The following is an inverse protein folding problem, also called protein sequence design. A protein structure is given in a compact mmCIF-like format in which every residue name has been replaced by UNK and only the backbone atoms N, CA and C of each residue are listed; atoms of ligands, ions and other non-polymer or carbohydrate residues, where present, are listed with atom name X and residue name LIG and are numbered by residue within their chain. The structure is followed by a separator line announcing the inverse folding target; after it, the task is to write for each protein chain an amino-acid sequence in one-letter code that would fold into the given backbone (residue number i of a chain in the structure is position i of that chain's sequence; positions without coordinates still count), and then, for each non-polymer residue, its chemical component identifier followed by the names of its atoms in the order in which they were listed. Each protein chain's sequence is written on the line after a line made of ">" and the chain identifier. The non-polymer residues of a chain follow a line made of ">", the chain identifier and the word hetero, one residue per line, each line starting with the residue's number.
data_IF_069749760558
#
_entry.id   IF_069749760558
#
_cell.length_a   1.000
_cell.length_b   1.000
_cell.length_c   1.000
_cell.angle_alpha   90.00
_cell.angle_beta   90.00
_cell.angle_gamma   90.00
#
_symmetry.space_group_name_H-M   'P 1'
#
loop_
_entity.id
_entity.type
_entity.pdbx_description
1 polymer ?
#
# COMPACT_ATOMS: atom_id res chain seq x y z
N UNK A 1 -42.96 12.00 24.16
CA UNK A 1 -42.70 10.64 23.51
C UNK A 1 -40.88 10.91 22.52
N UNK A 2 -40.02 11.24 23.09
CA UNK A 2 -38.94 11.32 21.82
C UNK A 2 -38.84 10.26 20.80
N UNK A 3 -38.58 11.11 19.56
CA UNK A 3 -38.35 10.67 18.60
C UNK A 3 -37.60 9.45 18.65
N UNK A 4 -37.58 7.94 18.59
CA UNK A 4 -36.48 6.86 18.50
C UNK A 4 -35.47 7.28 17.38
N UNK A 5 -35.97 7.67 16.35
CA UNK A 5 -35.03 8.08 15.02
C UNK A 5 -34.18 9.13 15.33
N UNK A 6 -35.09 10.31 15.45
CA UNK A 6 -34.29 11.83 15.92
C UNK A 6 -33.58 11.57 16.94
N UNK A 7 -32.03 11.81 17.04
CA UNK A 7 -31.24 12.01 18.06
C UNK A 7 -31.60 13.20 18.84
N UNK A 8 -31.64 13.53 20.48
CA UNK A 8 -32.00 14.36 20.88
C UNK A 8 -30.61 15.81 20.87
N UNK A 9 -31.21 17.00 20.81
CA UNK A 9 -30.42 18.00 20.58
C UNK A 9 -28.83 17.34 22.10
N UNK A 10 -29.18 17.08 23.12
CA UNK A 10 -28.12 16.27 23.98
C UNK A 10 -27.34 15.07 23.55
N UNK A 11 -27.94 14.24 22.82
CA UNK A 11 -27.30 13.06 22.72
C UNK A 11 -26.48 13.18 21.29
N UNK A 12 -26.53 14.07 20.48
CA UNK A 12 -25.99 14.84 18.98
C UNK A 12 -24.62 15.59 19.63
N UNK A 13 -24.83 16.22 20.74
CA UNK A 13 -23.93 16.58 21.27
C UNK A 13 -22.67 16.17 21.91
N UNK A 14 -23.47 15.19 22.80
CA UNK A 14 -22.47 13.64 23.44
C UNK A 14 -22.15 13.09 22.26
N UNK A 15 -22.53 12.79 21.18
CA UNK A 15 -22.05 11.82 19.59
C UNK A 15 -20.77 12.67 19.12
N UNK A 16 -20.86 13.75 19.34
CA UNK A 16 -20.06 15.13 18.66
C UNK A 16 -18.46 15.02 19.82
N UNK A 17 -19.28 15.16 21.16
CA UNK A 17 -17.86 16.01 21.98
C UNK A 17 -17.16 14.03 21.98
N UNK A 18 -18.04 12.84 21.80
CA UNK A 18 -17.10 11.52 22.01
C UNK A 18 -16.54 10.90 20.78
N UNK A 19 -17.18 12.03 19.17
CA UNK A 19 -16.06 11.71 17.84
C UNK A 19 -14.33 12.36 18.37
N UNK A 20 -15.11 13.84 19.01
CA UNK A 20 -13.76 14.84 19.34
C UNK A 20 -12.92 14.19 20.39
N UNK A 21 -13.16 13.69 21.07
CA UNK A 21 -12.61 13.32 22.50
C UNK A 21 -11.59 11.94 21.90
N UNK A 22 -12.16 11.11 21.12
CA UNK A 22 -11.70 9.80 21.00
C UNK A 22 -10.12 10.12 20.13
N UNK A 23 -10.42 11.26 18.97
CA UNK A 23 -9.27 11.61 18.16
C UNK A 23 -8.28 12.67 18.62
N UNK A 24 -8.68 12.83 19.51
CA UNK A 24 -8.13 14.04 20.83
C UNK A 24 -7.22 12.93 22.02
N UNK A 25 -7.77 12.15 21.65
CA UNK A 25 -6.94 11.25 22.64
C UNK A 25 -5.46 10.71 22.06
N UNK A 26 -6.11 9.87 21.34
CA UNK A 26 -5.08 9.13 20.65
C UNK A 26 -3.87 10.52 20.15
N UNK A 27 -3.92 11.19 20.39
CA UNK A 27 -2.95 12.73 19.66
C UNK A 27 -2.67 13.05 20.99
N UNK A 28 -3.05 12.93 21.78
CA UNK A 28 -2.05 13.28 23.20
C UNK A 28 -1.46 12.25 23.63
N UNK A 29 -1.32 10.95 23.57
CA UNK A 29 -0.62 9.79 23.63
C UNK A 29 0.50 9.79 23.10
N UNK A 30 0.78 11.12 21.77
CA UNK A 30 1.71 10.72 21.17
C UNK A 30 2.97 11.27 21.31
N UNK A 31 3.25 11.50 22.88
CA UNK A 31 4.56 11.93 23.18
C UNK A 31 5.42 11.09 24.09
N UNK A 32 4.84 10.25 24.24
CA UNK A 32 5.53 8.92 24.76
C UNK A 32 6.26 7.74 24.49
N UNK A 33 5.46 7.08 23.36
CA UNK A 33 5.91 6.51 22.71
C UNK A 33 6.82 6.22 21.38
N UNK A 34 8.07 5.77 21.56
CA UNK A 34 9.28 5.64 20.67
C UNK A 34 9.03 4.51 19.48
N UNK A 35 8.13 3.79 19.50
CA UNK A 35 8.28 2.51 18.85
C UNK A 35 7.14 1.93 18.03
N UNK A 36 6.09 2.68 17.79
CA UNK A 36 5.04 2.43 17.39
C UNK A 36 4.99 2.47 15.51
N UNK A 37 6.08 2.97 15.00
CA UNK A 37 6.36 3.04 13.46
C UNK A 37 6.91 1.35 13.25
N UNK A 38 8.16 0.94 14.23
CA UNK A 38 8.63 0.09 14.39
C UNK A 38 7.55 -1.12 14.25
N UNK A 39 6.86 -1.33 15.29
CA UNK A 39 6.05 -2.12 15.33
C UNK A 39 5.07 -2.28 14.63
N UNK A 40 4.55 -1.32 14.14
CA UNK A 40 3.52 -0.97 12.91
C UNK A 40 4.31 -2.19 11.38
N UNK A 41 5.60 -1.64 11.28
CA UNK A 41 6.34 -2.03 10.32
C UNK A 41 6.44 -3.71 10.48
N UNK A 42 7.11 -4.34 11.84
CA UNK A 42 7.40 -5.11 12.21
C UNK A 42 5.92 -6.32 11.90
N UNK A 43 4.51 -5.43 12.28
CA UNK A 43 3.45 -6.40 11.97
C UNK A 43 3.20 -7.09 10.40
N UNK A 44 3.89 -6.32 9.15
CA UNK A 44 3.82 -6.65 7.80
C UNK A 44 4.31 -8.25 7.96
N UNK A 45 5.54 -8.46 9.04
CA UNK A 45 5.68 -10.22 8.38
C UNK A 45 4.93 -10.82 8.81
N UNK A 46 4.21 -10.66 9.64
CA UNK A 46 3.26 -11.50 10.42
C UNK A 46 1.12 -10.80 9.90
N UNK A 47 0.63 -10.32 9.69
CA UNK A 47 -0.01 -9.59 9.23
C UNK A 47 -1.22 -10.04 8.68
N UNK A 48 -2.26 -10.81 9.16
CA UNK A 48 -3.04 -11.20 8.43
C UNK A 48 -2.87 -12.58 8.80
N UNK A 49 -2.72 -13.58 9.55
CA UNK A 49 -2.31 -14.91 8.86
C UNK A 49 -3.55 -15.87 8.38
N UNK A 50 -4.70 -15.13 8.49
CA UNK A 50 -5.98 -16.15 7.71
C UNK A 50 -6.25 -15.36 6.84
N UNK A 51 -5.31 -14.35 5.71
CA UNK A 51 -5.67 -13.96 4.62
C UNK A 51 -5.35 -15.00 3.92
N UNK A 52 -6.26 -15.31 2.94
CA UNK A 52 -5.73 -16.25 1.40
C UNK A 52 -4.45 -16.14 0.81
N UNK A 53 -4.27 -16.62 0.27
CA UNK A 53 -2.84 -16.48 -1.01
C UNK A 53 -3.37 -16.85 -2.49
N UNK A 54 -2.79 -16.14 -3.70
CA UNK A 54 -3.26 -17.06 -4.74
C UNK A 54 -2.22 -18.39 -4.35
N UNK A 55 -3.25 -19.48 -4.71
CA UNK A 55 -2.61 -20.75 -5.48
C UNK A 55 -1.44 -20.48 -6.77
N UNK A 56 -0.62 -21.95 -6.98
CA UNK A 56 0.70 -21.76 -8.06
C UNK A 56 -0.31 -22.21 -9.00
N UNK A 57 -0.39 -21.44 -10.39
CA UNK A 57 -0.67 -21.64 -11.25
C UNK A 57 -2.09 -21.14 -11.34
N UNK A 58 -2.55 -20.15 -10.85
CA UNK A 58 -4.19 -19.46 -10.72
C UNK A 58 -4.70 -19.25 -11.95
N UNK A 59 -5.93 -19.80 -12.28
CA UNK A 59 -6.42 -18.93 -13.81
C UNK A 59 -6.98 -17.77 -13.75
N UNK A 60 -6.78 -16.48 -14.51
CA UNK A 60 -7.23 -15.44 -14.38
C UNK A 60 -8.46 -15.97 -15.46
N UNK A 61 -9.34 -14.67 -14.97
CA UNK A 61 -10.16 -14.15 -16.10
C UNK A 61 -10.07 -13.46 -17.36
N UNK A 62 -9.72 -13.38 -18.18
CA UNK A 62 -8.75 -12.21 -19.04
C UNK A 62 -10.20 -12.48 -20.33
N UNK A 63 -11.78 -12.14 -20.20
CA UNK A 63 -12.45 -11.78 -20.62
C UNK A 63 -12.57 -10.49 -21.27
N UNK A 64 -12.04 -9.69 -20.14
CA UNK A 64 -12.00 -8.23 -20.02
C UNK A 64 -10.96 -7.38 -20.55
N UNK A 65 -11.58 -6.47 -21.49
CA UNK A 65 -10.80 -6.01 -22.72
C UNK A 65 -9.87 -4.65 -21.70
N UNK A 66 -10.06 -4.42 -20.26
CA UNK A 66 -8.67 -3.41 -19.74
C UNK A 66 -8.47 -4.10 -18.53
N UNK A 67 -8.65 -5.32 -18.07
CA UNK A 67 -8.51 -6.20 -16.67
C UNK A 67 -8.39 -7.52 -16.44
N UNK A 68 -7.53 -8.03 -15.61
CA UNK A 68 -7.79 -9.84 -15.90
C UNK A 68 -8.20 -9.71 -14.18
N UNK A 69 -9.05 -11.10 -14.07
CA UNK A 69 -9.78 -11.10 -12.64
C UNK A 69 -9.35 -12.72 -12.14
N UNK A 70 -9.20 -12.65 -10.76
CA UNK A 70 -9.00 -13.84 -9.96
C UNK A 70 -10.22 -13.72 -9.22
N UNK A 71 -11.93 -14.59 -9.66
CA UNK A 71 -12.50 -14.98 -9.12
C UNK A 71 -12.16 -15.87 -7.94
N UNK A 72 -12.43 -15.44 -6.55
CA UNK A 72 -12.66 -16.53 -5.56
C UNK A 72 -14.00 -16.61 -4.68
N UNK A 73 -14.81 -17.56 -4.41
CA UNK A 73 -16.32 -17.82 -3.63
C UNK A 73 -15.84 -18.29 -2.64
N UNK A 74 -16.09 -17.07 -1.22
CA UNK A 74 -16.29 -17.11 -0.25
C UNK A 74 -17.75 -17.63 -0.05
N UNK A 75 -17.19 -18.77 1.12
CA UNK A 75 -18.91 -19.55 2.19
C UNK A 75 -18.69 -19.44 3.52
N UNK A 76 -19.89 -18.53 4.00
CA UNK A 76 -20.03 -18.11 4.80
C UNK A 76 -20.92 -19.14 6.14
N UNK A 77 -20.61 -19.94 6.74
CA UNK A 77 -21.31 -20.79 7.85
C UNK A 77 -21.50 -19.88 9.21
N UNK A 78 -22.48 -20.51 9.34
CA UNK A 78 -23.22 -20.02 11.27
C UNK A 78 -22.37 -20.63 12.16
N UNK A 79 -21.61 -19.60 13.04
CA UNK A 79 -21.03 -20.30 13.57
C UNK A 79 -21.17 -21.33 14.70
N UNK A 80 -22.71 -21.49 15.19
CA UNK A 80 -23.23 -22.60 15.69
C UNK A 80 -23.65 -23.46 15.31
N UNK A 81 -23.62 -24.78 15.08
CA UNK A 81 -23.85 -25.60 13.91
C UNK A 81 -25.63 -25.87 14.26
N UNK A 82 -26.31 -25.10 14.08
CA UNK A 82 -27.61 -24.78 13.88
C UNK A 82 -27.72 -25.28 12.38
N UNK A 83 -28.27 -26.42 11.97
CA UNK A 83 -28.54 -27.11 10.92
C UNK A 83 -29.66 -26.23 10.30
N UNK A 84 -30.18 -25.26 10.21
CA UNK A 84 -31.53 -24.99 9.80
C UNK A 84 -30.95 -23.25 8.81
N UNK A 85 -29.74 -22.85 9.31
CA UNK A 85 -29.48 -21.50 8.45
C UNK A 85 -28.14 -22.44 7.05
N UNK A 86 -28.79 -21.89 6.17
CA UNK A 86 -27.91 -22.08 4.44
C UNK A 86 -26.99 -21.54 4.85
N UNK A 87 -25.71 -22.25 4.05
CA UNK A 87 -24.38 -21.44 4.04
C UNK A 87 -24.57 -20.34 2.74
N UNK A 88 -24.28 -19.10 3.37
CA UNK A 88 -23.99 -18.02 2.33
C UNK A 88 -22.52 -18.14 1.25
N UNK A 89 -23.20 -17.66 0.24
CA UNK A 89 -21.51 -17.77 -0.94
C UNK A 89 -21.61 -16.12 -1.26
N UNK A 90 -20.62 -15.75 -1.15
CA UNK A 90 -19.57 -14.50 -1.59
C UNK A 90 -19.17 -14.65 -2.59
N UNK A 91 -18.59 -14.05 -3.83
CA UNK A 91 -17.63 -13.82 -4.52
C UNK A 91 -17.13 -12.31 -4.30
N UNK A 92 -15.33 -12.50 -4.01
CA UNK A 92 -14.83 -11.46 -3.94
C UNK A 92 -13.67 -11.82 -5.35
N UNK A 93 -13.09 -10.32 -5.84
CA UNK A 93 -13.03 -10.61 -6.79
C UNK A 93 -11.13 -9.47 -6.81
N UNK A 94 -10.25 -10.28 -7.41
CA UNK A 94 -8.88 -9.81 -7.24
C UNK A 94 -8.19 -9.27 -8.69
N UNK A 95 -7.98 -7.97 -9.04
CA UNK A 95 -7.51 -7.54 -10.00
C UNK A 95 -6.18 -7.87 -9.95
N UNK A 96 -6.01 -8.58 -11.44
CA UNK A 96 -4.39 -9.16 -11.43
C UNK A 96 -3.66 -8.96 -12.61
N UNK A 97 -4.70 -8.00 -13.44
CA UNK A 97 -3.48 -7.19 -14.52
C UNK A 97 -4.61 -6.06 -14.94
N UNK A 98 -3.94 -5.26 -15.45
CA UNK A 98 -4.55 -3.77 -15.74
C UNK A 98 -4.00 -3.60 -17.50
N UNK A 99 -4.74 -2.47 -18.21
CA UNK A 99 -4.74 -2.15 -19.66
C UNK A 99 -3.75 -1.43 -19.68
N UNK A 100 -3.22 -0.96 -18.99
CA UNK A 100 -2.17 -0.01 -18.26
C UNK A 100 -1.18 0.25 -17.14
N UNK A 101 0.00 0.72 -16.80
CA UNK A 101 0.78 0.68 -15.74
C UNK A 101 0.16 1.64 -15.25
N UNK A 102 0.49 1.79 -14.05
CA UNK A 102 0.47 2.84 -12.86
C UNK A 102 1.44 4.27 -13.14
N UNK A 103 0.97 5.31 -13.52
CA UNK A 103 1.58 6.50 -13.70
C UNK A 103 2.54 6.85 -12.35
N UNK A 104 3.92 6.93 -12.32
CA UNK A 104 4.52 7.73 -11.38
C UNK A 104 5.60 8.51 -11.74
N UNK A 105 5.41 9.57 -10.97
CA UNK A 105 6.02 11.02 -11.53
C UNK A 105 7.08 11.31 -10.05
N UNK A 106 7.91 11.40 -10.41
CA UNK A 106 9.01 11.93 -9.59
C UNK A 106 9.35 13.54 -9.50
N UNK A 107 8.91 14.41 -8.74
CA UNK A 107 8.47 15.56 -8.91
C UNK A 107 10.04 16.34 -7.83
N UNK A 108 10.53 17.90 -8.57
CA UNK A 108 11.35 18.13 -7.67
C UNK A 108 11.04 19.51 -6.88
N UNK A 109 9.46 19.34 -6.78
CA UNK A 109 9.49 20.00 -5.68
C UNK A 109 7.87 19.73 -4.87
N UNK A 110 8.03 19.40 -3.34
CA UNK A 110 7.07 19.32 -2.57
C UNK A 110 5.77 19.41 -2.60
N UNK A 111 5.29 20.86 -3.58
CA UNK A 111 4.29 21.22 -3.42
C UNK A 111 3.35 21.06 -4.43
N UNK A 112 3.32 20.09 -5.56
CA UNK A 112 2.71 19.08 -6.28
C UNK A 112 2.51 17.50 -5.79
N UNK A 113 3.41 16.99 -4.36
CA UNK A 113 3.33 16.01 -4.27
C UNK A 113 2.13 15.75 -3.25
N UNK A 114 1.14 15.17 -3.39
CA UNK A 114 0.53 14.45 -2.77
C UNK A 114 0.86 13.21 -1.71
N UNK A 115 1.98 12.44 -1.84
CA UNK A 115 2.53 11.60 -0.63
C UNK A 115 3.30 12.38 0.18
N UNK A 116 3.45 11.97 1.49
CA UNK A 116 3.89 12.17 2.06
C UNK A 116 4.73 10.97 2.64
N UNK A 117 6.25 11.39 2.66
CA UNK A 117 7.14 10.34 3.09
C UNK A 117 7.57 10.82 4.96
N UNK A 118 7.22 9.42 5.30
CA UNK A 118 7.62 9.81 7.05
C UNK A 118 8.88 10.29 7.59
N UNK A 119 8.81 11.67 7.84
CA UNK A 119 9.98 12.65 8.15
C UNK A 119 10.28 11.95 9.52
N UNK A 120 10.14 10.70 10.57
CA UNK A 120 10.60 9.90 10.98
C UNK A 120 11.86 9.10 10.38
N UNK A 121 11.85 8.95 9.43
CA UNK A 121 13.30 7.98 8.64
C UNK A 121 14.46 9.17 8.18
N UNK A 122 14.04 10.19 8.30
CA UNK A 122 14.88 11.14 8.47
C UNK A 122 15.65 11.39 6.92
N UNK A 123 16.88 11.19 6.63
CA UNK A 123 17.27 11.12 5.29
C UNK A 123 17.18 9.97 4.62
N UNK A 124 17.37 8.68 5.08
CA UNK A 124 16.86 7.51 4.11
C UNK A 124 15.08 7.42 3.99
N UNK A 125 14.12 7.83 4.55
CA UNK A 125 13.16 8.65 3.63
C UNK A 125 13.31 8.66 1.86
N UNK A 126 14.33 9.77 1.58
CA UNK A 126 14.68 9.62 0.36
C UNK A 126 15.21 8.30 -0.83
N UNK A 127 15.46 7.10 0.10
CA UNK A 127 15.60 5.91 -0.73
C UNK A 127 14.13 5.62 -1.11
N UNK A 128 13.00 5.81 -0.52
CA UNK A 128 11.85 5.21 -0.97
C UNK A 128 11.32 5.00 -2.37
N UNK A 129 11.45 5.96 -2.88
CA UNK A 129 11.25 5.89 -4.42
C UNK A 129 12.04 5.10 -5.09
N UNK A 130 13.50 4.97 -5.33
CA UNK A 130 14.00 3.91 -5.45
C UNK A 130 13.56 2.45 -4.98
N UNK A 131 13.01 2.26 -3.61
CA UNK A 131 12.93 1.17 -3.26
C UNK A 131 11.93 0.84 -3.52
N UNK A 132 10.49 1.62 -3.54
CA UNK A 132 9.38 0.90 -3.99
C UNK A 132 9.56 0.87 -5.33
N UNK A 133 10.10 1.47 -6.52
CA UNK A 133 10.35 0.83 -7.93
C UNK A 133 11.27 -0.87 -8.09
N UNK A 134 11.69 -1.27 -7.00
CA UNK A 134 12.30 -2.50 -6.71
C UNK A 134 11.29 -3.03 -6.07
N UNK A 135 10.45 -2.98 -4.87
CA UNK A 135 9.58 -3.55 -4.39
C UNK A 135 8.36 -4.32 -5.58
N UNK A 136 7.98 -3.12 -6.56
CA UNK A 136 7.02 -3.29 -7.69
C UNK A 136 7.59 -4.21 -8.55
N UNK A 137 8.72 -4.40 -9.09
CA UNK A 137 9.46 -5.43 -9.86
C UNK A 137 9.61 -6.32 -9.02
N UNK A 138 9.61 -6.51 -7.93
CA UNK A 138 9.77 -8.37 -6.76
C UNK A 138 8.58 -8.81 -6.73
N UNK A 139 6.91 -7.81 -6.46
CA UNK A 139 6.10 -8.33 -6.71
C UNK A 139 5.35 -8.61 -8.09
N UNK A 140 5.61 -8.38 -9.00
CA UNK A 140 5.24 -8.11 -10.56
C UNK A 140 6.07 -9.38 -10.89
N UNK A 141 7.49 -9.81 -10.62
CA UNK A 141 8.35 -11.33 -10.91
C UNK A 141 7.49 -12.95 -9.83
N UNK A 142 6.84 -12.18 -8.80
CA UNK A 142 6.44 -13.20 -7.67
C UNK A 142 4.86 -13.08 -8.86
N UNK A 143 4.46 -12.28 -9.19
CA UNK A 143 2.80 -12.63 -9.57
C UNK A 143 3.50 -13.30 -10.95
N UNK A 144 3.84 -13.22 -11.91
CA UNK A 144 4.57 -13.70 -12.76
C UNK A 144 4.82 -15.83 -12.92
N UNK A 145 4.75 -15.74 -12.28
CA UNK A 145 5.27 -17.55 -11.01
C UNK A 145 3.99 -17.72 -10.81
N UNK A 146 2.91 -16.80 -10.76
CA UNK A 146 1.81 -17.87 -9.79
C UNK A 146 0.72 -17.48 -10.60
N UNK A 147 0.97 -16.82 -11.77
CA UNK A 147 -0.37 -16.58 -13.11
C UNK A 147 0.30 -17.16 -14.02
N UNK A 148 -0.63 -18.14 -15.10
CA UNK A 148 -0.10 -18.66 -16.41
C UNK A 148 -0.32 -17.89 -17.21
N UNK A 149 0.59 -17.66 -18.34
CA UNK A 149 0.72 -16.64 -18.93
C UNK A 149 1.09 -15.50 -18.89
N UNK A 150 1.41 -15.02 -17.67
CA UNK A 150 2.10 -13.70 -17.04
C UNK A 150 3.73 -14.45 -17.49
N UNK A 151 4.59 -13.08 -17.96
CA UNK A 151 6.07 -13.29 -18.08
C UNK A 151 6.64 -11.75 -17.67
N UNK A 152 7.62 -11.50 -17.33
CA UNK A 152 8.36 -10.91 -16.77
C UNK A 152 9.60 -10.60 -17.62
N UNK A 153 10.00 -9.33 -18.17
CA UNK A 153 11.05 -9.25 -19.80
C UNK A 153 11.86 -7.93 -19.09
N UNK A 154 12.97 -8.21 -19.21
CA UNK A 154 13.65 -6.88 -19.40
C UNK A 154 13.91 -6.19 -20.51
N UNK A 155 13.92 -5.06 -20.75
CA UNK A 155 14.17 -4.37 -22.35
C UNK A 155 15.84 -4.08 -22.23
N UNK A 156 16.74 -4.34 -22.86
CA UNK A 156 18.13 -3.55 -23.39
C UNK A 156 18.18 -2.16 -23.40
N UNK A 157 18.22 -1.58 -22.28
CA UNK A 157 18.33 -0.09 -22.64
C UNK A 157 19.95 -0.29 -22.84
N UNK A 158 20.59 0.02 -24.15
CA UNK A 158 21.58 0.59 -24.30
C UNK A 158 21.87 1.39 -23.62
N UNK A 159 22.63 1.43 -23.03
CA UNK A 159 23.81 2.66 -22.43
C UNK A 159 24.48 3.13 -23.10
N UNK A 160 23.95 3.87 -24.17
CA UNK A 160 24.49 4.62 -25.56
C UNK A 160 25.41 5.61 -25.06
N UNK A 161 26.38 4.65 -25.10
CA UNK A 161 27.75 5.78 -24.58
C UNK A 161 27.57 7.18 -24.84
N UNK A 162 27.89 7.90 -24.15
CA UNK A 162 28.02 9.72 -24.65
C UNK A 162 27.14 10.39 -25.34
N UNK A 163 26.35 11.48 -25.50
CA UNK A 163 25.75 11.98 -26.57
C UNK A 163 24.30 11.40 -27.07
N UNK A 164 23.03 11.26 -26.50
CA UNK A 164 22.17 11.78 -27.14
C UNK A 164 21.83 13.25 -27.24
N UNK A 165 22.27 14.21 -27.25
CA UNK A 165 22.11 15.55 -27.84
C UNK A 165 20.70 15.51 -28.85
N UNK A 166 19.89 15.09 -27.86
CA UNK A 166 18.38 15.69 -28.02
C UNK A 166 18.52 17.05 -27.16
N UNK A 167 18.52 17.88 -28.32
CA UNK A 167 18.68 19.31 -27.72
C UNK A 167 16.99 19.42 -26.43
N UNK A 168 17.70 20.13 -24.76
CA UNK A 168 16.84 19.97 -23.73
C UNK A 168 15.91 21.22 -24.51
N UNK A 169 14.57 20.22 -24.19
CA UNK A 169 13.26 21.61 -24.43
C UNK A 169 14.31 22.86 -23.34
N UNK A 170 13.97 23.65 -24.17
CA UNK A 170 14.69 25.19 -23.64
C UNK A 170 14.07 25.69 -22.22
N UNK A 171 13.42 24.62 -21.83
CA UNK A 171 13.16 25.59 -20.44
C UNK A 171 13.41 23.94 -19.59
N UNK A 172 14.68 23.76 -18.55
CA UNK A 172 14.55 23.66 -17.31
C UNK A 172 15.79 22.92 -17.18
N UNK A 173 16.92 24.35 -16.40
CA UNK A 173 17.99 24.35 -15.60
C UNK A 173 18.16 23.43 -14.65
N UNK A 174 17.43 22.01 -14.76
CA UNK A 174 17.81 21.29 -13.38
C UNK A 174 18.51 20.04 -12.99
N UNK A 175 20.07 20.32 -12.81
CA UNK A 175 21.15 19.51 -12.29
C UNK A 175 20.77 17.93 -12.60
N UNK A 176 20.95 16.82 -13.37
CA UNK A 176 20.50 15.88 -12.92
C UNK A 176 21.03 15.03 -11.75
N UNK A 177 20.15 13.90 -11.38
CA UNK A 177 20.13 13.09 -9.99
C UNK A 177 21.23 12.27 -10.50
N UNK A 178 21.81 12.03 -9.62
CA UNK A 178 22.77 10.17 -9.50
C UNK A 178 22.56 9.75 -8.31
N UNK A 179 21.72 8.89 -8.91
CA UNK A 179 21.79 7.44 -8.03
C UNK A 179 22.95 6.54 -7.94
N UNK A 180 23.94 6.54 -6.32
CA UNK A 180 25.10 5.87 -6.74
C UNK A 180 24.04 4.48 -6.27
N UNK A 181 24.91 3.58 -6.94
CA UNK A 181 24.53 1.73 -6.67
C UNK A 181 25.82 1.37 -5.74
N UNK A 182 26.94 1.77 -6.04
CA UNK A 182 28.29 1.26 -4.47
C UNK A 182 28.82 0.34 -5.93
N UNK A 183 29.83 -0.03 -5.29
CA UNK A 183 30.14 -1.59 -6.33
C UNK A 183 29.30 -2.74 -6.41
N UNK A 184 28.82 -3.22 -7.12
CA UNK A 184 27.64 -4.17 -7.75
C UNK A 184 28.05 -4.79 -8.51
N UNK A 185 27.45 -5.76 -8.67
CA UNK A 185 27.66 -6.73 -10.04
C UNK A 185 26.80 -5.84 -11.33
N UNK A 186 27.43 -6.56 -12.47
CA UNK A 186 26.88 -6.08 -13.41
C UNK A 186 25.26 -6.66 -13.93
N UNK A 187 24.69 -7.37 -13.28
CA UNK A 187 23.22 -8.01 -13.21
C UNK A 187 22.69 -7.00 -12.58
N UNK A 188 23.29 -6.56 -11.22
CA UNK A 188 22.79 -5.77 -10.29
C UNK A 188 22.54 -4.36 -11.26
N UNK A 189 23.41 -4.14 -12.19
CA UNK A 189 23.54 -2.77 -12.61
C UNK A 189 22.88 -2.77 -13.59
N UNK A 190 22.44 -3.40 -14.94
CA UNK A 190 21.64 -3.86 -15.84
C UNK A 190 19.83 -3.73 -15.09
N UNK A 191 19.80 -4.61 -13.63
CA UNK A 191 18.40 -4.54 -13.40
C UNK A 191 18.72 -3.08 -12.71
N UNK A 192 18.97 -2.34 -12.36
CA UNK A 192 18.55 -1.09 -11.47
C UNK A 192 18.64 -0.06 -12.74
N UNK A 193 19.33 -0.18 -13.82
CA UNK A 193 19.15 0.31 -14.91
C UNK A 193 17.51 0.48 -15.62
N UNK A 194 17.44 -0.53 -15.79
CA UNK A 194 15.79 -1.27 -15.98
C UNK A 194 14.77 -0.76 -14.92
N UNK A 195 15.10 -0.79 -13.75
CA UNK A 195 13.94 0.00 -12.82
C UNK A 195 13.92 1.21 -13.18
N UNK A 196 14.83 1.82 -13.03
CA UNK A 196 15.23 3.70 -12.94
C UNK A 196 14.96 4.20 -14.42
N UNK A 197 14.86 3.34 -14.92
CA UNK A 197 14.66 3.87 -16.40
C UNK A 197 13.20 4.67 -17.17
N UNK A 198 13.50 5.74 -17.39
CA UNK A 198 11.71 6.58 -17.53
C UNK A 198 11.24 6.15 -19.10
N UNK A 199 12.26 5.21 -19.52
CA UNK A 199 10.95 4.88 -20.74
C UNK A 199 10.65 3.20 -21.01
N UNK A 200 10.44 2.90 -19.48
CA UNK A 200 10.35 1.50 -19.11
C UNK A 200 10.91 0.54 -19.92
N UNK A 201 12.12 0.17 -19.17
CA UNK A 201 13.19 -1.21 -18.91
C UNK A 201 13.21 -2.11 -18.37
N UNK A 202 11.78 -2.06 -18.10
CA UNK A 202 11.04 -3.68 -17.88
C UNK A 202 9.84 -3.51 -18.07
N UNK A 203 8.87 -5.27 -18.17
CA UNK A 203 7.34 -4.86 -18.67
C UNK A 203 7.18 -6.35 -17.66
N UNK A 204 6.33 -6.45 -16.87
CA UNK A 204 5.54 -7.80 -16.26
C UNK A 204 4.21 -7.46 -17.06
N UNK A 205 3.95 -8.72 -17.73
CA UNK A 205 2.61 -8.38 -18.88
C UNK A 205 2.30 -9.89 -18.60
N UNK A 206 1.04 -10.05 -19.42
CA UNK A 206 -0.13 -11.04 -19.91
C UNK A 206 -0.85 -10.46 -21.44
N UNK A 207 -1.30 -11.70 -21.83
CA UNK A 207 -2.21 -11.35 -23.28
C UNK A 207 -4.19 -11.39 -22.16
N UNK A 208 -4.87 -10.91 -22.37
CA UNK A 208 -6.02 -10.86 -22.43
C UNK A 208 -6.33 -11.95 -23.71
N UNK A 209 -7.70 -12.32 -23.75
CA UNK A 209 -8.07 -13.47 -24.32
C UNK A 209 -8.54 -12.91 -25.99
N UNK A 210 -8.14 -11.32 -26.18
CA UNK A 210 -8.24 -10.89 -27.65
C UNK A 210 -6.60 -10.29 -28.03
N UNK A 211 -5.64 -11.51 -27.00
CA UNK A 211 -4.64 -10.83 -27.54
C UNK A 211 -3.73 -9.68 -27.20
N UNK A 212 -4.53 -8.61 -26.46
CA UNK A 212 -4.16 -7.46 -26.07
C UNK A 212 -3.07 -7.49 -24.87
N UNK A 213 -2.32 -6.40 -24.99
CA UNK A 213 -1.49 -6.72 -23.35
C UNK A 213 -2.20 -5.81 -22.31
N UNK A 214 -1.91 -6.89 -21.23
CA UNK A 214 -2.55 -6.46 -19.80
C UNK A 214 -1.31 -6.32 -18.85
N UNK A 215 -0.64 -5.24 -18.18
CA UNK A 215 0.17 -5.60 -17.23
C UNK A 215 0.04 -5.67 -15.75
N UNK A 216 0.90 -5.97 -15.19
CA UNK A 216 0.82 -6.52 -13.62
C UNK A 216 0.33 -5.24 -12.85
N UNK A 217 -0.37 -5.51 -11.72
CA UNK A 217 -1.03 -4.92 -10.60
C UNK A 217 0.09 -3.79 -10.19
N UNK A 218 1.67 -3.91 -10.15
CA UNK A 218 2.80 -3.24 -9.66
C UNK A 218 3.14 -2.62 -10.51
N UNK A 219 3.23 -2.66 -12.55
CA UNK A 219 3.49 -2.15 -13.34
C UNK A 219 3.37 -0.45 -12.88
N UNK A 220 5.03 -0.23 -13.52
CA UNK A 220 4.83 1.24 -13.17
C UNK A 220 5.31 2.05 -14.46
N UNK A 221 4.75 3.16 -14.96
CA UNK A 221 5.26 4.01 -15.94
C UNK A 221 6.18 5.38 -15.00
N UNK A 222 7.31 5.08 -15.24
CA UNK A 222 8.01 5.91 -14.23
C UNK A 222 8.24 7.04 -15.53
N UNK A 223 8.13 8.77 -14.61
CA UNK A 223 8.07 9.73 -15.14
C UNK A 223 8.93 10.61 -14.26
N UNK A 224 9.87 11.15 -15.49
CA UNK A 224 10.76 12.19 -13.78
C UNK A 224 11.49 13.86 -14.30
N UNK A 225 10.60 14.90 -13.51
CA UNK A 225 11.25 15.79 -13.87
C UNK A 225 12.52 16.47 -13.96
N UNK A 226 13.59 15.73 -13.60
CA UNK A 226 14.60 16.09 -13.06
C UNK A 226 15.32 14.48 -14.02
N UNK A 227 16.03 14.67 -14.84
CA UNK A 227 17.35 13.44 -15.63
C UNK A 227 17.63 12.87 -14.58
N UNK A 228 17.61 11.38 -14.55
CA UNK A 228 18.57 10.42 -13.22
C UNK A 228 19.62 9.77 -14.41
N UNK A 229 20.67 9.78 -13.15
CA UNK A 229 21.47 8.89 -13.76
C UNK A 229 22.22 8.10 -12.50
N UNK A 230 22.62 7.38 -13.51
CA UNK A 230 23.06 6.11 -12.35
C UNK A 230 24.96 5.56 -12.44
N UNK A 231 25.25 6.24 -10.82
CA UNK A 231 26.45 5.69 -10.93
C UNK A 231 27.10 4.78 -10.03
N UNK A 232 27.96 3.75 -10.63
CA UNK A 232 28.00 2.36 -10.21
C UNK A 232 29.90 2.36 -9.97
N UNK A 233 30.51 2.24 -8.56
CA UNK A 233 31.96 2.23 -8.50
C UNK A 233 32.49 0.98 -9.04
N UNK A 234 33.88 1.09 -9.79
CA UNK A 234 34.38 -0.08 -10.64
C UNK A 234 34.43 0.24 -11.87
N UNK A 235 35.71 -0.46 -12.83
CA UNK A 235 35.54 -0.84 -13.99
C UNK A 235 34.61 -1.34 -14.92
N UNK A 236 33.85 -0.74 -15.40
CA UNK A 236 33.32 -1.45 -16.48
C UNK A 236 33.80 -2.29 -17.41
N UNK A 237 33.64 -3.73 -17.09
CA UNK A 237 34.12 -5.09 -18.11
C UNK A 237 32.59 -5.18 -19.26
N UNK A 238 32.45 -4.67 -20.29
CA UNK A 238 31.85 -4.66 -21.11
C UNK A 238 31.65 -5.94 -21.68
N UNK A 239 30.87 -7.08 -21.32
CA UNK A 239 30.49 -8.29 -22.09
C UNK A 239 29.77 -8.74 -21.59
N UNK A 240 28.61 -9.00 -21.22
CA UNK A 240 27.62 -10.11 -21.62
C UNK A 240 26.16 -9.70 -22.27
N UNK A 241 26.19 -10.83 -23.09
CA UNK A 241 25.05 -10.65 -24.23
C UNK A 241 23.27 -10.84 -23.07
N UNK A 242 22.36 -9.88 -24.22
CA UNK A 242 21.10 -10.60 -23.90
C UNK A 242 20.46 -11.52 -23.15
N UNK A 243 19.04 -11.27 -23.06
CA UNK A 243 18.29 -12.20 -22.57
C UNK A 243 18.19 -12.95 -21.09
N UNK A 244 18.89 -12.59 -19.57
CA UNK A 244 18.69 -13.02 -18.61
C UNK A 244 17.44 -12.14 -17.82
N UNK A 245 16.68 -13.02 -17.82
CA UNK A 245 15.27 -12.47 -16.89
C UNK A 245 16.02 -12.66 -15.32
N UNK A 246 16.27 -11.46 -14.58
CA UNK A 246 16.37 -11.74 -13.29
C UNK A 246 15.43 -12.15 -12.37
N UNK A 247 15.46 -13.82 -11.55
CA UNK A 247 15.16 -14.57 -10.98
C UNK A 247 14.27 -13.49 -9.84
N UNK A 248 13.64 -13.67 -9.07
CA UNK A 248 12.97 -13.31 -7.67
C UNK A 248 14.02 -13.49 -6.43
N UNK A 249 14.74 -14.50 -6.48
CA UNK A 249 15.71 -14.82 -5.87
C UNK A 249 16.70 -13.47 -5.42
N UNK A 250 17.68 -13.40 -7.02
CA UNK A 250 18.44 -12.09 -7.33
C UNK A 250 17.60 -10.68 -7.23
N UNK A 251 16.55 -10.09 -7.53
CA UNK A 251 16.41 -9.30 -7.51
C UNK A 251 15.68 -8.79 -5.86
N UNK A 252 15.70 -9.87 -5.04
CA UNK A 252 15.91 -9.52 -3.50
C UNK A 252 16.92 -9.51 -3.10
N UNK A 253 18.05 -10.46 -3.55
CA UNK A 253 20.02 -9.93 -2.91
C UNK A 253 20.41 -8.53 -3.70
N UNK A 254 19.91 -8.15 -5.04
CA UNK A 254 20.30 -6.86 -5.58
C UNK A 254 19.26 -5.84 -4.02
N UNK A 255 18.21 -5.96 -4.16
CA UNK A 255 17.83 -4.94 -3.58
C UNK A 255 18.17 -5.01 -1.61
N UNK A 256 18.61 -5.89 -1.13
CA UNK A 256 19.18 -6.39 0.14
C UNK A 256 20.59 -5.77 -0.28
N UNK A 257 21.05 -5.78 -1.46
CA UNK A 257 22.53 -5.19 -1.25
C UNK A 257 22.99 -3.60 -1.82
N UNK A 258 21.59 -3.13 -2.23
CA UNK A 258 21.28 -1.82 -2.01
C UNK A 258 21.36 -1.58 -0.77
N UNK A 259 20.41 -1.53 -0.23
CA UNK A 259 20.18 -1.38 1.64
C UNK A 259 21.26 -1.71 2.38
N UNK A 260 22.30 -2.41 2.07
CA UNK A 260 23.65 -2.53 2.88
C UNK A 260 24.27 -1.35 3.14
N UNK A 261 24.69 -0.95 0.99
CA UNK A 261 25.32 -0.03 0.57
C UNK A 261 24.76 1.21 1.46
N UNK A 262 23.12 1.86 1.24
CA UNK A 262 22.92 3.25 1.61
C UNK A 262 22.70 2.69 3.11
N UNK A 263 22.82 2.23 3.86
CA UNK A 263 22.84 1.82 6.08
C UNK A 263 21.23 1.85 5.76
N UNK A 264 20.39 1.09 5.05
CA UNK A 264 18.74 1.14 5.02
C UNK A 264 18.72 0.72 6.04
N UNK A 265 17.52 1.12 6.87
CA UNK A 265 17.28 0.43 8.13
C UNK A 265 16.10 -0.56 7.69
N UNK A 266 15.59 -1.60 8.20
CA UNK A 266 14.46 -2.03 8.66
C UNK A 266 13.26 -1.09 7.74
N UNK A 267 13.24 -0.58 8.81
CA UNK A 267 12.05 0.03 8.91
C UNK A 267 11.53 1.19 7.03
N UNK A 268 12.62 1.61 6.62
CA UNK A 268 12.51 2.80 5.32
C UNK A 268 12.32 1.10 4.22
N UNK A 269 13.10 0.18 4.12
CA UNK A 269 12.82 -1.20 3.61
C UNK A 269 11.51 -1.56 3.58
N UNK A 270 10.50 -1.81 4.72
CA UNK A 270 9.73 -2.33 4.81
C UNK A 270 8.06 -1.65 4.68
N UNK A 271 8.82 -0.07 4.64
CA UNK A 271 7.81 1.17 4.76
C UNK A 271 7.46 1.51 3.08
N UNK A 272 8.89 1.21 2.43
CA UNK A 272 8.46 1.02 0.60
C UNK A 272 7.98 -0.05 0.21
N UNK A 273 8.30 -1.75 1.33
CA UNK A 273 6.96 -2.21 0.56
C UNK A 273 5.79 -2.39 1.49
N UNK A 274 5.49 -1.26 1.74
CA UNK A 274 4.12 -1.05 2.42
C UNK A 274 3.22 0.03 1.17
N UNK A 275 4.24 0.94 0.83
CA UNK A 275 3.80 2.14 -0.43
C UNK A 275 3.92 1.23 -1.50
N UNK A 276 4.29 -0.13 -1.79
CA UNK A 276 4.17 -0.79 -3.13
C UNK A 276 3.07 -1.81 -3.06
N UNK A 277 2.50 -2.08 -2.03
CA UNK A 277 1.04 -3.03 -2.06
C UNK A 277 0.25 -1.81 -1.94
N UNK A 278 0.48 -0.58 -1.86
CA UNK A 278 -0.60 0.57 -2.57
C UNK A 278 -0.77 1.11 -3.69
N UNK A 279 0.09 0.26 -4.40
CA UNK A 279 0.08 0.63 -5.43
C UNK A 279 -1.40 0.08 -6.46
N UNK A 280 -1.81 -0.67 -6.69
CA UNK A 280 -2.94 -1.28 -7.24
C UNK A 280 -4.36 -0.23 -6.58
N UNK A 281 -4.04 -0.08 -5.33
CA UNK A 281 -5.25 0.74 -4.99
C UNK A 281 -5.35 2.17 -5.47
N UNK A 282 -3.82 2.64 -5.88
CA UNK A 282 -3.62 3.92 -6.66
C UNK A 282 -4.25 3.54 -8.18
N UNK A 283 -3.93 2.92 -8.66
CA UNK A 283 -4.66 2.22 -10.26
C UNK A 283 -6.30 2.25 -9.67
N UNK A 284 -6.48 1.35 -8.81
CA UNK A 284 -8.44 0.94 -8.96
C UNK A 284 -8.66 2.77 -8.65
N UNK A 285 -8.21 4.47 -7.85
CA UNK A 285 -8.42 4.90 -8.25
C UNK A 285 -8.02 5.54 -10.03
N UNK A 286 -7.58 5.50 -10.39
CA UNK A 286 -7.11 5.89 -11.83
C UNK A 286 -6.12 7.24 -11.10
N UNK A 287 -5.81 6.95 -9.82
CA UNK A 287 -4.43 7.86 -9.50
C UNK A 287 -3.31 8.03 -10.19
N UNK A 288 -2.43 8.74 -10.44
CA UNK A 288 -1.08 8.46 -10.34
C UNK A 288 -0.34 9.12 -9.03
N UNK A 289 1.11 8.33 -9.08
CA UNK A 289 1.38 8.64 -7.42
C UNK A 289 2.76 9.41 -8.19
N UNK A 290 2.62 10.67 -7.11
CA UNK A 290 3.85 11.75 -7.03
C UNK A 290 4.42 11.63 -6.21
N UNK A 291 5.98 11.64 -6.36
CA UNK A 291 7.31 11.19 -5.37
C UNK A 291 7.79 12.65 -5.17
N UNK A 292 8.61 12.55 -4.41
CA UNK A 292 9.87 13.77 -4.38
C UNK A 292 10.84 12.93 -5.22
N UNK A 293 12.02 13.81 -6.09
CA UNK A 293 13.32 12.61 -6.89
C UNK A 293 14.12 12.72 -5.57
N UNK A 294 14.79 11.57 -5.99
CA UNK A 294 15.87 10.70 -4.93
C UNK A 294 16.89 12.29 -4.72
N UNK A 295 17.13 11.69 -3.66
CA UNK A 295 18.94 13.17 -3.62
C UNK A 295 19.89 12.50 -4.19
N UNK A 296 20.65 13.05 -4.25
CA UNK A 296 22.33 12.35 -4.97
C UNK A 296 23.35 12.92 -4.10
N UNK A 297 23.00 14.03 -3.17
CA UNK A 297 24.48 14.63 -2.65
C UNK A 297 24.69 13.35 -1.24
N UNK A 298 24.79 12.13 -1.30
CA UNK A 298 25.40 11.01 -0.72
C UNK A 298 26.58 10.55 0.33
N UNK A 299 27.64 11.25 -1.18
CA UNK A 299 29.08 10.89 -1.16
C UNK A 299 29.70 11.60 -0.43
N UNK A 300 29.61 13.22 0.11
CA UNK A 300 30.79 13.87 0.34
C UNK A 300 31.08 14.06 1.94
N UNK A 301 29.72 13.64 2.87
CA UNK A 301 29.61 13.91 4.13
C UNK A 301 29.60 12.72 4.94
N UNK A 302 29.96 11.91 4.60
CA UNK A 302 30.03 10.49 5.30
C UNK A 302 30.83 9.95 5.99
N UNK A 303 32.29 10.15 5.48
CA UNK A 303 33.51 10.04 5.63
C UNK A 303 33.45 10.88 7.31
N UNK A 304 33.05 11.47 8.26
CA UNK A 304 33.14 11.39 9.39
C UNK A 304 31.66 10.72 10.47
N UNK A 305 31.05 9.91 9.76
CA UNK A 305 29.58 9.31 10.18
C UNK A 305 30.34 7.83 10.09
N UNK A 306 31.58 7.08 9.21
CA UNK A 306 31.44 5.78 9.21
C UNK A 306 32.25 5.33 10.41
N UNK A 307 32.48 6.03 11.74
CA UNK A 307 32.80 5.54 12.81
C UNK A 307 32.02 5.35 13.95
N UNK A 308 30.71 6.05 13.63
CA UNK A 308 30.49 5.77 15.20
C UNK A 308 29.37 4.89 15.29
N UNK A 309 28.17 4.49 14.13
CA UNK A 309 27.49 3.45 14.26
C UNK A 309 27.81 2.29 12.94
N UNK A 310 28.32 1.08 14.00
CA UNK A 310 28.18 -0.15 13.21
C UNK A 310 27.01 -1.21 14.17
N UNK A 311 25.47 -0.75 13.94
CA UNK A 311 24.41 -2.11 13.73
C UNK A 311 24.38 -2.18 12.30
N UNK A 312 24.71 -3.62 12.95
CA UNK A 312 24.90 -4.69 11.88
C UNK A 312 23.11 -4.82 11.76
N UNK A 313 22.06 -4.18 11.35
CA UNK A 313 20.94 -4.78 10.93
C UNK A 313 20.49 -6.05 9.87
N UNK A 314 20.71 -7.24 9.81
CA UNK A 314 20.47 -8.15 8.99
C UNK A 314 18.97 -7.93 8.43
N UNK A 315 19.02 -7.30 7.31
CA UNK A 315 17.60 -7.28 6.64
C UNK A 315 16.93 -8.55 6.88
N UNK A 316 15.97 -8.62 7.13
CA UNK A 316 15.46 -9.95 7.72
C UNK A 316 13.74 -9.87 6.75
N UNK A 317 14.30 -10.96 5.33
CA UNK A 317 12.97 -11.10 4.48
C UNK A 317 12.01 -11.15 5.36
N UNK A 318 10.54 -11.34 4.07
CA UNK A 318 9.76 -11.56 4.61
C UNK A 318 9.44 -12.96 4.09
N UNK A 319 9.03 -14.21 4.56
CA UNK A 319 8.85 -15.17 4.13
C UNK A 319 8.04 -15.57 2.85
N UNK A 320 8.12 -16.16 2.23
CA UNK A 320 7.30 -16.51 0.96
C UNK A 320 5.58 -16.41 1.34
N UNK A 321 5.29 -17.30 2.43
CA UNK A 321 4.02 -17.20 2.53
C UNK A 321 3.28 -16.22 2.93
N UNK A 322 4.05 -15.47 3.89
CA UNK A 322 3.52 -14.28 3.99
C UNK A 322 3.71 -12.45 2.49
N UNK A 323 4.45 -13.12 2.14
CA UNK A 323 5.35 -11.93 0.53
C UNK A 323 3.72 -12.57 -0.09
N UNK A 324 3.21 -13.88 -0.26
CA UNK A 324 1.80 -14.42 -1.11
C UNK A 324 0.57 -13.85 -0.40
N UNK A 325 0.26 -13.83 0.68
CA UNK A 325 -0.48 -12.86 1.37
C UNK A 325 -0.89 -11.68 1.20
N UNK A 326 0.30 -10.78 1.52
CA UNK A 326 0.47 -9.44 0.89
C UNK A 326 -0.04 -8.96 -0.51
N UNK A 327 0.93 -9.91 -1.33
CA UNK A 327 0.58 -9.92 -3.01
C UNK A 327 -0.89 -9.63 -3.20
N UNK A 328 -1.29 -11.14 -2.70
CA UNK A 328 -3.28 -11.36 -2.88
C UNK A 328 -3.79 -10.19 -2.03
N UNK A 329 -3.58 -9.56 -1.36
CA UNK A 329 -4.13 -8.49 -0.25
C UNK A 329 -4.31 -7.30 -0.95
N UNK A 330 -2.95 -6.81 -1.75
CA UNK A 330 -2.83 -5.67 -2.25
C UNK A 330 -3.20 -6.03 -4.01
N UNK A 331 -4.07 -7.09 -4.48
CA UNK A 331 -4.43 -7.58 -5.68
C UNK A 331 -6.04 -7.13 -5.01
N UNK A 332 -6.63 -6.96 -3.72
CA UNK A 332 -7.66 -6.94 -3.55
C UNK A 332 -7.51 -5.00 -3.29
N UNK A 333 -7.86 -4.24 -4.65
CA UNK A 333 -7.73 -3.20 -4.50
C UNK A 333 -8.82 -2.12 -3.35
N UNK A 334 -10.59 -2.85 -3.54
CA UNK A 334 -11.60 -2.51 -3.18
C UNK A 334 -11.07 -2.61 -1.44
N UNK A 335 -10.69 -3.84 -1.35
CA UNK A 335 -10.57 -4.33 0.10
C UNK A 335 -9.80 -3.59 1.10
N UNK A 336 -8.50 -3.60 0.32
CA UNK A 336 -7.41 -2.47 0.83
C UNK A 336 -7.90 -0.94 1.14
N UNK A 337 -8.90 -0.40 0.41
CA UNK A 337 -9.20 0.70 0.34
C UNK A 337 -10.62 0.64 1.88
N UNK A 338 -11.49 -0.07 1.76
CA UNK A 338 -12.48 -0.69 2.71
C UNK A 338 -11.70 -0.69 3.75
N UNK A 339 -10.32 -1.15 4.12
CA UNK A 339 -9.43 -1.35 5.66
C UNK A 339 -9.47 -0.18 5.74
N UNK A 340 -8.63 1.19 4.97
CA UNK A 340 -8.47 2.13 5.38
C UNK A 340 -9.38 3.16 6.53
N UNK A 341 -10.62 3.08 5.30
CA UNK A 341 -11.86 3.48 6.33
C UNK A 341 -12.53 2.66 7.16
N UNK A 342 -12.13 1.73 7.55
CA UNK A 342 -12.27 1.03 8.67
C UNK A 342 -12.16 1.73 9.94
N UNK A 343 -10.99 2.64 10.62
CA UNK A 343 -10.95 3.31 11.66
C UNK A 343 -12.03 4.20 12.20
N UNK A 344 -12.92 4.63 10.88
CA UNK A 344 -13.54 5.57 10.96
C UNK A 344 -15.26 5.18 11.90
N UNK A 345 -15.49 3.47 11.33
CA UNK A 345 -15.96 3.01 12.39
C UNK A 345 -16.23 2.91 14.14
N UNK A 346 -17.12 3.24 14.38
CA UNK A 346 -17.71 2.95 15.79
C UNK A 346 -18.40 2.45 16.13
N UNK A 347 -18.54 1.30 16.61
CA UNK A 347 -20.00 0.06 16.48
C UNK A 347 -20.51 0.62 17.86
N UNK A 348 -19.95 1.23 19.15
CA UNK A 348 -20.67 1.38 20.19
C UNK A 348 -21.74 2.83 20.02
N UNK A 349 -21.32 3.59 18.77
CA UNK A 349 -22.14 4.78 18.35
C UNK A 349 -23.26 4.29 17.48
N UNK A 350 -24.43 4.90 18.08
CA UNK A 350 -25.29 4.42 17.58
C UNK A 350 -25.81 4.90 15.73
N UNK A 351 -26.30 4.20 15.15
CA UNK A 351 -26.29 4.83 13.21
C UNK A 351 -27.05 5.89 13.10
N UNK A 352 -27.78 6.41 14.48
CA UNK A 352 -28.68 7.83 14.27
C UNK A 352 -27.75 8.59 14.38
N UNK A 353 -27.13 8.33 15.16
CA UNK A 353 -25.95 9.28 15.38
C UNK A 353 -24.43 9.44 15.05
N UNK A 354 -24.46 8.72 14.31
CA UNK A 354 -23.04 7.86 13.61
C UNK A 354 -22.62 9.24 12.51
N UNK A 355 -23.35 10.25 12.24
CA UNK A 355 -23.02 11.61 11.72
C UNK A 355 -22.62 12.47 12.21
N UNK A 356 -23.28 12.19 13.49
CA UNK A 356 -22.69 13.58 14.48
C UNK A 356 -21.20 12.69 15.17
N UNK A 357 -21.09 11.98 15.27
CA UNK A 357 -19.71 11.32 15.58
C UNK A 357 -18.21 11.78 14.94
N UNK A 358 -19.28 11.32 13.63
CA UNK A 358 -18.07 11.44 12.29
C UNK A 358 -17.40 13.10 12.11
N UNK A 359 -18.85 13.82 12.33
CA UNK A 359 -18.73 15.55 12.34
C UNK A 359 -17.44 16.06 13.52
N UNK A 360 -17.70 15.12 15.20
CA UNK A 360 -17.18 15.85 16.11
C UNK A 360 -15.49 15.32 15.68
N UNK A 361 -15.29 13.73 15.20
CA UNK A 361 -14.42 12.85 14.71
C UNK A 361 -13.28 14.30 14.08
N UNK A 362 -14.03 14.73 12.67
CA UNK A 362 -13.02 15.37 11.67
C UNK A 362 -12.97 16.84 12.16
N UNK A 363 -13.44 17.23 13.16
CA UNK A 363 -13.32 18.76 13.80
C UNK A 363 -12.20 18.60 14.10
N UNK A 364 -11.81 17.41 15.14
CA UNK A 364 -10.16 16.98 15.78
C UNK A 364 -9.50 17.45 14.50
N UNK A 365 -9.28 16.22 13.77
CA UNK A 365 -8.63 15.92 12.82
C UNK A 365 -8.04 17.21 11.80
N UNK A 366 -9.03 18.06 11.39
CA UNK A 366 -8.80 19.21 10.37
C UNK A 366 -7.67 20.05 11.25
N UNK A 367 -7.80 20.32 12.69
CA UNK A 367 -6.63 21.00 13.31
C UNK A 367 -5.25 20.14 13.51
N UNK A 368 -5.10 18.96 12.57
CA UNK A 368 -3.69 18.38 12.49
C UNK A 368 -3.14 18.94 11.11
N UNK A 369 -2.37 19.81 11.24
CA UNK A 369 -1.33 20.18 9.85
C UNK A 369 -0.84 19.65 9.82
N UNK A 370 -0.06 18.76 10.55
CA UNK A 370 1.34 17.97 10.52
C UNK A 370 0.92 16.45 9.67
N UNK A 371 0.79 16.42 8.73
CA UNK A 371 0.37 14.92 8.14
C UNK A 371 0.98 13.91 8.57
N UNK A 372 2.36 13.84 9.61
CA UNK A 372 2.87 12.74 9.83
C UNK A 372 2.20 12.99 11.39
N UNK A 373 1.98 13.48 12.61
CA UNK A 373 1.09 13.37 13.37
C UNK A 373 -0.43 12.91 13.21
N UNK A 374 -0.98 12.99 11.86
CA UNK A 374 -2.17 12.78 11.28
C UNK A 374 -1.86 11.32 11.28
N UNK A 375 -0.98 10.83 10.28
CA UNK A 375 -0.40 9.04 9.91
C UNK A 375 -0.64 8.67 11.44
N UNK A 376 0.15 9.27 12.50
CA UNK A 376 0.51 8.76 13.84
C UNK A 376 -1.08 8.33 14.63
N UNK A 377 -1.96 9.20 14.42
CA UNK A 377 -3.19 8.87 15.00
C UNK A 377 -3.52 7.70 14.32
N UNK A 378 -3.85 7.77 13.03
CA UNK A 378 -4.62 6.33 12.24
C UNK A 378 -3.86 5.47 12.84
N UNK A 379 -2.83 4.93 12.81
CA UNK A 379 -1.77 4.32 13.16
C UNK A 379 -2.26 3.92 14.40
N UNK A 380 -2.48 4.80 15.17
CA UNK A 380 -3.09 4.30 16.57
C UNK A 380 -4.81 4.04 16.83
N UNK A 381 -5.30 4.62 15.95
CA UNK A 381 -6.72 4.59 15.91
C UNK A 381 -6.62 2.67 15.47
N UNK A 382 -5.76 2.36 14.65
CA UNK A 382 -6.07 0.65 13.86
C UNK A 382 -4.51 0.14 13.74
N UNK A 383 -3.28 -0.11 14.79
CA UNK A 383 -2.21 -0.68 14.22
C UNK A 383 -1.92 -1.87 13.83
N UNK A 384 -2.96 -2.52 13.18
CA UNK A 384 -2.92 -3.80 12.37
C UNK A 384 -3.23 -3.46 10.77
N UNK A 385 -3.65 -2.47 10.74
CA UNK A 385 -3.40 -2.08 9.42
C UNK A 385 -3.05 -0.61 9.12
N UNK A 386 -1.84 -0.80 10.03
CA UNK A 386 -0.88 0.65 10.10
C UNK A 386 -0.42 1.26 8.98
N UNK A 387 0.15 -0.31 8.62
CA UNK A 387 1.13 -0.29 7.11
C UNK A 387 0.41 -0.19 5.93
N UNK A 388 -0.97 -0.01 6.04
CA UNK A 388 -1.76 0.14 4.61
C UNK A 388 -1.54 1.92 4.78
N UNK A 389 -2.05 2.51 6.14
CA UNK A 389 -2.29 3.71 6.10
C UNK A 389 -0.66 4.24 5.74
N UNK A 390 0.66 4.16 6.08
CA UNK A 390 1.72 4.63 5.61
C UNK A 390 2.03 4.25 4.01
N UNK A 391 1.41 3.19 3.48
CA UNK A 391 1.82 3.33 2.39
C UNK A 391 0.75 3.37 1.72
N UNK A 392 -0.65 4.13 1.77
CA UNK A 392 -1.43 5.21 1.58
C UNK A 392 -0.77 6.53 1.53
N UNK A 393 0.34 6.76 2.59
CA UNK A 393 0.26 8.19 2.65
C UNK A 393 2.12 8.51 2.19
N UNK A 394 2.20 7.34 1.56
CA UNK A 394 3.44 7.49 0.54
C UNK A 394 2.78 7.43 -1.21
N UNK A 395 1.91 6.81 -0.76
CA UNK A 395 1.59 6.91 -2.50
C UNK A 395 0.64 8.19 -2.53
N UNK A 396 0.29 8.87 -1.65
CA UNK A 396 -0.77 10.10 -2.06
C UNK A 396 -2.16 9.81 -1.76
N UNK A 397 -2.31 8.74 -1.75
CA UNK A 397 -4.06 7.86 -1.51
C UNK A 397 -4.91 8.32 -0.18
N UNK A 398 -4.17 8.59 1.13
CA UNK A 398 -4.67 9.16 2.40
C UNK A 398 -5.77 10.30 2.27
N UNK A 399 -5.61 11.44 1.20
CA UNK A 399 -6.38 12.43 1.09
C UNK A 399 -7.62 11.53 0.84
N UNK A 400 -7.94 10.44 -0.03
CA UNK A 400 -9.21 10.01 -0.88
C UNK A 400 -9.89 9.32 0.11
N UNK A 401 -9.37 8.26 1.30
CA UNK A 401 -9.27 7.52 2.18
C UNK A 401 -10.07 8.35 3.60
N UNK A 402 -9.61 9.67 3.74
CA UNK A 402 -10.27 10.75 4.97
C UNK A 402 -11.20 11.50 4.55
N UNK A 403 -11.38 11.66 3.16
CA UNK A 403 -12.60 12.21 2.42
C UNK A 403 -13.41 11.32 2.29
N UNK A 404 -13.90 10.27 1.46
CA UNK A 404 -14.52 8.97 1.75
C UNK A 404 -14.91 8.87 3.68
N UNK A 405 -14.36 8.85 4.21
CA UNK A 405 -14.50 8.67 5.91
C UNK A 405 -15.23 9.95 6.52
N UNK A 406 -14.78 10.91 5.55
CA UNK A 406 -15.86 12.55 6.34
C UNK A 406 -17.22 12.00 5.93
N UNK A 407 -17.35 12.10 4.82
CA UNK A 407 -18.44 11.97 3.76
C UNK A 407 -19.30 10.53 4.56
N UNK A 408 -19.05 9.43 5.21
CA UNK A 408 -19.78 8.51 5.52
C UNK A 408 -19.96 7.57 4.58
N UNK A 409 -18.50 7.59 3.16
CA UNK A 409 -19.20 6.70 2.55
C UNK A 409 -17.97 4.79 2.49
N UNK A 410 -18.86 4.57 3.64
CA UNK A 410 -17.86 3.31 4.04
C UNK A 410 -17.94 2.38 2.66
N UNK A 411 -17.06 2.22 2.10
CA UNK A 411 -16.58 0.88 1.59
C UNK A 411 -16.84 -0.51 2.34
N UNK A 412 -17.44 -1.37 2.30
CA UNK A 412 -17.58 -2.36 2.56
C UNK A 412 -17.04 -3.93 2.06
N UNK A 413 -16.24 -4.25 2.71
CA UNK A 413 -15.40 -5.88 2.07
C UNK A 413 -15.38 -6.73 3.02
N UNK A 414 -16.87 -7.26 3.27
CA UNK A 414 -16.53 -8.42 4.12
C UNK A 414 -15.69 -9.47 4.12
N UNK A 415 -15.43 -9.76 2.86
CA UNK A 415 -14.25 -10.86 3.00
C UNK A 415 -13.09 -10.43 3.22
N UNK A 416 -12.66 -9.15 2.71
CA UNK A 416 -11.17 -8.03 3.39
C UNK A 416 -11.32 -8.38 5.22
N UNK A 417 -12.38 -7.91 5.70
CA UNK A 417 -12.23 -7.84 7.06
C UNK A 417 -12.30 -8.98 7.35
N UNK A 418 -13.00 -9.90 7.33
CA UNK A 418 -13.09 -11.75 7.93
C UNK A 418 -12.20 -11.96 7.86
N UNK A 419 -11.07 -11.72 6.78
CA UNK A 419 -9.60 -12.22 6.50
C UNK A 419 -8.59 -11.52 7.17
N UNK A 420 -8.49 -10.12 7.54
CA UNK A 420 -7.68 -9.33 8.25
C UNK A 420 -8.50 -9.26 10.13
N UNK A 421 -9.74 -9.95 10.25
CA UNK A 421 -10.12 -9.08 11.47
C UNK A 421 -10.13 -8.35 11.95
N UNK A 422 -10.72 -6.88 10.56
CA UNK A 422 -10.94 -5.75 10.92
C UNK A 422 -12.12 -5.35 11.03
N UNK A 423 -12.50 -4.67 11.82
CA UNK A 423 -14.07 -4.26 11.74
C UNK A 423 -14.16 -2.81 10.94
N UNK A 424 -15.18 -2.78 10.17
CA UNK A 424 -15.55 -2.26 9.22
C UNK A 424 -17.04 -1.63 9.31
N UNK A 425 -18.02 -2.52 10.36
CA UNK A 425 -19.01 -1.92 10.18
C UNK A 425 -19.85 -2.92 11.58
N UNK A 426 -20.71 -2.34 12.24
CA UNK A 426 -21.43 -2.92 13.15
C UNK A 426 -22.34 -4.01 12.73
N UNK A 427 -22.50 -4.29 11.61
CA UNK A 427 -22.57 -5.84 10.77
C UNK A 427 -22.15 -7.20 10.59
N UNK A 428 -20.79 -6.28 11.19
CA UNK A 428 -19.71 -7.85 11.77
C UNK A 428 -19.96 -8.59 13.28
N UNK A 429 -20.32 -7.42 13.89
CA UNK A 429 -21.04 -8.01 15.62
C UNK A 429 -22.01 -8.88 15.42
N UNK A 430 -21.75 -9.86 16.34
CA UNK A 430 -22.35 -10.83 16.99
C UNK A 430 -23.76 -10.58 17.25
N UNK A 431 -24.93 -11.18 16.74
CA UNK A 431 -26.24 -11.19 17.17
C UNK A 431 -26.05 -11.60 18.54
N UNK A 432 -26.67 -10.56 19.59
CA UNK A 432 -27.18 -10.48 21.14
C UNK A 432 -28.09 -11.99 21.06
N UNK A 433 -28.01 -13.27 21.98
CA UNK A 433 -28.75 -13.88 22.27
C UNK A 433 -30.25 -12.91 23.17
N UNK A 434 -31.00 -12.91 22.67
CA UNK A 434 -32.46 -12.83 23.13
C UNK A 434 -33.16 -13.33 24.21
N UNK A 435 -33.71 -13.13 25.08
CA UNK A 435 -34.56 -14.09 26.02
C UNK A 435 -35.43 -14.28 25.45
N UNK A 436 -36.52 -15.36 25.80
CA UNK A 436 -37.64 -15.84 24.75
C UNK A 436 -38.77 -14.70 24.87
N UNK A 437 -38.84 -14.05 26.21
CA UNK A 437 -39.61 -13.03 26.29
C UNK A 437 -39.76 -11.51 25.80
N UNK A 438 -38.33 -11.53 24.84
CA UNK A 438 -37.67 -10.23 24.10
C UNK A 438 -39.24 -9.74 23.30
N UNK A 439 -39.45 -8.31 23.11
CA UNK A 439 -40.68 -8.10 22.55
C UNK A 439 -40.02 -7.67 21.69
N UNK A 440 -39.01 -6.91 21.50
CA UNK A 440 -38.16 -5.72 20.52
C UNK A 440 -36.66 -5.66 20.79
N UNK A 441 -36.16 -5.31 19.83
CA UNK A 441 -34.82 -6.21 19.24
C UNK A 441 -34.34 -4.32 18.91
N UNK A 442 -32.85 -4.05 18.49
CA UNK A 442 -32.61 -3.05 18.27
C UNK A 442 -32.15 -2.82 16.54
N UNK A 443 -32.63 -1.33 16.00
CA UNK A 443 -32.75 -1.41 14.21
C UNK A 443 -31.09 -2.27 13.93
N UNK A 444 -30.02 -1.96 14.58
CA UNK A 444 -29.18 -2.52 14.32
C UNK A 444 -29.10 -4.29 14.35
N UNK A 445 -29.59 -4.86 15.22
CA UNK A 445 -29.79 -6.39 15.41
C UNK A 445 -30.59 -6.50 14.54
N UNK A 446 -31.62 -5.91 14.00
CA UNK A 446 -32.37 -6.37 13.00
C UNK A 446 -32.26 -6.38 11.99
N UNK A 447 -31.22 -5.02 11.24
CA UNK A 447 -30.41 -4.97 10.51
C UNK A 447 -29.03 -6.54 10.13
N UNK A 448 -28.23 -6.86 11.08
CA UNK A 448 -27.90 -8.09 11.20
C UNK A 448 -28.26 -8.76 10.96
N UNK A 449 -29.88 -9.23 11.55
CA UNK A 449 -30.39 -10.75 11.33
C UNK A 449 -31.23 -10.78 9.60
N UNK A 450 -31.62 -9.39 9.34
CA UNK A 450 -31.22 -9.17 7.66
C UNK A 450 -30.83 -9.53 6.59
N UNK A 451 -29.34 -9.84 7.40
CA UNK A 451 -28.39 -9.61 6.57
C UNK A 451 -27.67 -10.67 6.59
N UNK A 452 -28.14 -11.50 8.16
CA UNK A 452 -27.82 -12.96 8.34
C UNK A 452 -28.28 -13.53 7.72
N UNK A 453 -27.92 -14.35 6.38
CA UNK A 453 -28.80 -15.10 5.62
C UNK A 453 -29.08 -16.40 6.42
#
# INVERSE_FOLDING_TARGET
>A
MQDAVRPSEQHARCAFAQGYQTWSALHRISSEETDLWRDCLQRLRTAFPDHPRLPQNVKADKNFRSVALIKATTTWLAANEVDHLPPFKDESTFHVAWDKPTKMILTAEGQHSRATLPDIFGKHSRHIPVLLQAWAYILSARWAELVPGAHLSRHDISLSNGNTSRSPPEHNSKSPVTINLGAVSEGATQWWTALLSVERGWSATMSNKEGRCLHSPWSISLESEIPILISVEGKSTTSASADVSTTLSEAYSYLAEYCSVHRIDGDVYLASLAGALMIPASKYDGRSIALPVPDAHWGEKMEEDRRQHQTSSTLTGINNVQFDRLLTLSCNAKGARALLTSVFCEVEVSSNLCGMWLQGSFAFLDTIKNPHSLLEILIRRDPDIGFLWLGSFITGGNDKALREGRAGWWNIDLGAAAWTGTLMSFIQMPVPQFATDTRSISRADECRLLSLP
#
